data_IF_663872439476
#
_entry.id   IF_663872439476
#
_cell.length_a   1.000
_cell.length_b   1.000
_cell.length_c   1.000
_cell.angle_alpha   90.00
_cell.angle_beta   90.00
_cell.angle_gamma   90.00
#
_symmetry.space_group_name_H-M   'P 1'
#
loop_
_entity.id
_entity.type
_entity.pdbx_description
1 polymer ?
#
# COMPACT_ATOMS: atom_id res chain seq x y z
N UNK A 1 -14.19 -30.26 22.31
CA UNK A 1 -14.00 -28.86 21.76
C UNK A 1 -13.20 -28.47 20.99
N UNK A 2 -13.33 -28.08 20.05
CA UNK A 2 -12.71 -27.90 18.68
C UNK A 2 -11.82 -26.38 19.15
N UNK A 3 -10.58 -26.94 19.38
CA UNK A 3 -9.78 -25.91 18.85
C UNK A 3 -9.99 -24.66 17.47
N UNK A 4 -10.71 -23.70 17.95
CA UNK A 4 -10.45 -22.63 17.01
C UNK A 4 -9.17 -21.85 16.59
N UNK A 5 -8.17 -22.55 15.17
CA UNK A 5 -7.44 -22.21 14.82
C UNK A 5 -7.37 -20.89 14.14
N UNK A 6 -7.10 -19.77 14.77
CA UNK A 6 -7.00 -18.36 14.25
C UNK A 6 -6.71 -18.50 12.96
N UNK A 7 -7.25 -18.14 12.25
CA UNK A 7 -7.06 -18.12 10.80
C UNK A 7 -6.36 -16.85 10.83
N UNK A 8 -4.78 -17.01 10.45
CA UNK A 8 -3.96 -15.69 9.79
C UNK A 8 -4.81 -14.87 8.89
N UNK A 9 -6.11 -14.34 9.36
CA UNK A 9 -7.03 -13.50 7.90
C UNK A 9 -5.73 -12.37 7.58
N UNK A 10 -4.86 -12.33 5.95
CA UNK A 10 -3.97 -11.53 5.60
C UNK A 10 -5.12 -10.46 5.32
N UNK A 11 -5.18 -9.09 5.66
CA UNK A 11 -5.93 -8.10 5.66
C UNK A 11 -6.45 -7.95 4.01
N UNK A 12 -7.30 -7.82 3.60
CA UNK A 12 -7.50 -7.32 2.82
C UNK A 12 -6.76 -6.12 1.71
N UNK A 13 -6.20 -6.25 1.05
CA UNK A 13 -5.30 -4.61 0.33
C UNK A 13 -6.35 -3.80 0.03
N UNK A 14 -7.14 -4.17 -0.41
CA UNK A 14 -8.01 -3.32 -1.13
C UNK A 14 -8.60 -2.17 -0.34
N UNK A 15 -9.43 -2.83 0.70
CA UNK A 15 -9.69 -1.87 1.71
C UNK A 15 -8.60 -0.73 2.56
N UNK A 16 -7.59 -1.96 3.14
CA UNK A 16 -6.72 -1.45 3.61
C UNK A 16 -6.03 -0.17 2.87
N UNK A 17 -5.69 -0.36 1.49
CA UNK A 17 -4.99 0.48 0.47
C UNK A 17 -5.79 2.25 0.22
N UNK A 18 -7.64 1.58 0.28
CA UNK A 18 -8.19 3.25 0.20
C UNK A 18 -8.43 3.74 1.76
N UNK A 19 -8.08 3.00 2.50
CA UNK A 19 -7.71 3.79 4.05
C UNK A 19 -6.70 4.57 3.93
N UNK A 20 -5.92 3.86 3.13
CA UNK A 20 -4.70 5.04 3.49
C UNK A 20 -4.44 5.83 2.47
N UNK A 21 -5.30 6.10 1.41
CA UNK A 21 -5.36 7.55 0.29
C UNK A 21 -6.51 8.27 1.43
N UNK A 22 -7.73 7.94 1.70
CA UNK A 22 -8.38 8.95 2.65
C UNK A 22 -7.89 9.47 3.91
N UNK A 23 -6.74 8.86 4.11
CA UNK A 23 -5.80 9.06 5.88
C UNK A 23 -4.99 10.30 5.30
N UNK A 24 -4.59 10.51 3.83
CA UNK A 24 -3.77 11.71 3.50
C UNK A 24 -2.50 11.40 3.88
N UNK A 25 -1.98 10.44 4.78
CA UNK A 25 -0.74 10.28 5.37
C UNK A 25 0.43 10.40 4.24
N UNK A 26 0.30 9.85 3.15
CA UNK A 26 1.11 9.77 1.91
C UNK A 26 1.51 10.27 1.23
N UNK A 27 1.83 11.72 1.04
CA UNK A 27 1.92 12.56 -0.38
C UNK A 27 2.43 11.46 -1.44
N UNK A 28 1.33 12.15 -2.33
CA UNK A 28 1.17 11.44 -3.38
C UNK A 28 0.18 10.64 -3.75
N UNK A 29 -0.03 10.09 -2.66
CA UNK A 29 -1.13 8.65 -2.72
C UNK A 29 -2.46 9.23 -2.68
N UNK A 30 -3.06 9.20 -4.06
CA UNK A 30 -4.18 10.15 -3.87
C UNK A 30 -5.04 9.31 -5.09
N UNK A 31 -6.41 9.61 -5.04
CA UNK A 31 -7.41 9.03 -6.35
C UNK A 31 -7.00 10.48 -7.27
N UNK A 32 -6.73 9.26 -8.41
CA UNK A 32 -6.37 9.87 -9.89
C UNK A 32 -7.65 10.41 -10.77
N UNK A 33 -8.72 10.29 -10.04
CA UNK A 33 -10.26 10.72 -10.41
C UNK A 33 -11.25 10.74 -9.49
N UNK A 34 -12.26 12.13 -9.65
CA UNK A 34 -12.82 12.04 -8.85
C UNK A 34 -14.21 11.09 -8.50
N UNK A 35 -14.49 9.70 -9.54
CA UNK A 35 -14.84 8.40 -9.48
C UNK A 35 -14.47 7.68 -8.32
N UNK A 36 -13.34 8.03 -8.22
CA UNK A 36 -12.39 6.87 -7.15
C UNK A 36 -12.36 5.69 -7.73
N UNK A 37 -11.92 5.38 -9.43
CA UNK A 37 -11.85 4.31 -9.47
C UNK A 37 -10.11 4.11 -9.67
N UNK A 38 -9.62 4.49 -9.80
CA UNK A 38 -7.86 4.56 -10.00
C UNK A 38 -6.82 5.49 -9.19
N UNK A 39 -5.84 4.76 -8.70
CA UNK A 39 -5.33 5.62 -7.45
C UNK A 39 -3.49 5.92 -8.39
N UNK A 40 -3.63 6.82 -7.71
CA UNK A 40 -1.51 7.40 -8.05
C UNK A 40 -1.14 7.09 -6.56
N UNK A 41 0.05 6.08 -6.77
CA UNK A 41 1.14 5.25 -6.40
C UNK A 41 2.32 6.10 -6.19
N UNK A 42 3.03 6.89 -5.58
CA UNK A 42 4.19 7.66 -6.02
C UNK A 42 5.58 6.24 -5.87
N UNK A 43 6.08 6.11 -7.22
CA UNK A 43 7.24 4.75 -7.28
C UNK A 43 8.57 5.65 -6.97
N UNK A 44 9.33 5.56 -6.18
CA UNK A 44 10.22 5.66 -5.81
C UNK A 44 11.27 3.82 -6.37
N UNK A 45 11.62 3.74 -7.48
CA UNK A 45 12.41 2.65 -7.57
C UNK A 45 13.82 2.38 -6.41
N UNK A 46 13.39 1.56 -5.42
CA UNK A 46 14.45 1.78 -4.41
C UNK A 46 15.38 0.85 -4.77
N UNK A 47 16.16 0.65 -6.18
CA UNK A 47 17.30 0.05 -6.79
C UNK A 47 18.35 0.96 -7.25
N UNK A 48 19.37 -0.15 -6.52
CA UNK A 48 20.82 0.05 -6.49
C UNK A 48 21.72 1.40 -6.20
N UNK A 49 22.30 1.44 -4.88
CA UNK A 49 23.32 1.82 -4.01
C UNK A 49 24.20 0.97 -4.61
N UNK A 50 24.79 2.05 -6.22
CA UNK A 50 25.39 1.49 -6.91
C UNK A 50 27.21 1.47 -6.01
N UNK A 51 27.68 0.51 -5.04
CA UNK A 51 28.83 0.18 -4.77
C UNK A 51 29.72 0.75 -6.28
N UNK A 52 30.09 1.60 -5.71
CA UNK A 52 30.80 2.58 -7.28
C UNK A 52 31.49 3.47 -5.96
N UNK A 53 32.94 2.65 -5.50
CA UNK A 53 33.49 3.83 -4.07
C UNK A 53 34.69 3.16 -4.48
N UNK A 54 35.68 3.18 -4.67
CA UNK A 54 37.25 2.73 -4.98
C UNK A 54 37.16 1.09 -4.11
#
# INVERSE_FOLDING_TARGET
GGSARARLTSRPLRPWLVAQVESGRFAGLVWDDAGRSALRIPWQHAGKAGVGGR
#
